data_IF_560111643202
#
_entry.id   IF_560111643202
#
_cell.length_a   1.000
_cell.length_b   1.000
_cell.length_c   1.000
_cell.angle_alpha   90.00
_cell.angle_beta   90.00
_cell.angle_gamma   90.00
#
_symmetry.space_group_name_H-M   'P 1'
#
loop_
_entity.id
_entity.type
_entity.pdbx_description
1 polymer ?
#
# COMPACT_ATOMS: atom_id res chain seq x y z
N UNK A 1 -2.45 27.60 12.28
CA UNK A 1 -1.65 27.24 10.80
C UNK A 1 -1.68 26.13 10.43
N UNK A 2 -1.59 26.03 9.03
CA UNK A 2 -1.18 25.07 8.38
C UNK A 2 -0.12 24.00 8.91
N UNK A 3 -0.01 23.00 8.99
CA UNK A 3 1.09 22.14 9.48
C UNK A 3 1.76 21.49 8.07
N UNK A 4 3.27 21.66 7.97
CA UNK A 4 3.82 20.96 6.31
C UNK A 4 3.81 19.46 7.02
N UNK A 5 3.51 18.78 5.72
CA UNK A 5 3.55 17.35 5.55
C UNK A 5 5.17 17.17 5.04
N UNK A 6 5.90 15.84 5.32
CA UNK A 6 6.79 15.68 4.97
C UNK A 6 7.20 14.06 4.67
N UNK A 7 7.70 14.02 2.88
CA UNK A 7 8.31 12.61 3.35
C UNK A 7 9.43 12.16 3.42
N UNK A 8 9.25 11.30 4.70
CA UNK A 8 10.80 11.03 5.22
C UNK A 8 11.32 9.92 4.56
N UNK A 9 10.66 8.87 4.25
CA UNK A 9 11.38 8.07 2.79
C UNK A 9 10.36 7.18 2.36
N UNK A 10 10.88 6.48 1.77
CA UNK A 10 10.18 5.81 0.67
C UNK A 10 10.87 4.15 0.44
N UNK A 11 9.67 3.09 0.32
CA UNK A 11 9.99 1.69 0.04
C UNK A 11 9.49 1.37 -0.73
N UNK A 12 9.47 0.19 -1.58
CA UNK A 12 8.74 -0.46 -3.01
C UNK A 12 9.63 -1.67 -2.94
N UNK A 13 8.88 -2.39 -3.54
CA UNK A 13 9.08 -3.72 -4.09
C UNK A 13 9.31 -3.78 -5.39
N UNK A 14 9.98 -5.04 -6.46
CA UNK A 14 9.39 -5.06 -7.46
C UNK A 14 8.47 -4.92 -8.10
N UNK A 15 8.12 -4.76 -9.16
CA UNK A 15 6.77 -4.40 -9.96
C UNK A 15 6.97 -5.96 -10.44
N UNK A 16 6.04 -7.12 -10.10
CA UNK A 16 5.78 -8.18 -11.12
C UNK A 16 4.92 -8.24 -12.28
N UNK A 17 5.48 -8.97 -13.09
CA UNK A 17 4.86 -9.57 -14.47
C UNK A 17 3.36 -9.79 -13.83
N UNK A 18 2.30 -10.43 -14.73
CA UNK A 18 1.34 -10.75 -14.06
C UNK A 18 1.71 -12.24 -14.60
N UNK A 19 0.95 -13.20 -13.66
CA UNK A 19 1.56 -14.68 -13.82
C UNK A 19 2.97 -14.81 -13.67
N UNK A 20 3.93 -13.71 -13.31
CA UNK A 20 5.24 -14.06 -13.46
C UNK A 20 6.21 -14.00 -11.84
N UNK A 21 7.27 -13.74 -11.49
CA UNK A 21 7.97 -14.23 -10.31
C UNK A 21 7.04 -14.25 -9.18
N UNK A 22 6.23 -13.22 -8.82
CA UNK A 22 5.60 -12.55 -7.49
C UNK A 22 4.25 -13.54 -7.69
N UNK A 23 3.73 -14.12 -8.25
CA UNK A 23 2.64 -14.45 -8.84
C UNK A 23 2.01 -15.89 -7.75
N UNK A 24 3.53 -16.26 -6.81
CA UNK A 24 3.09 -16.93 -5.55
C UNK A 24 3.24 -16.16 -4.64
N UNK A 25 3.19 -15.03 -4.21
CA UNK A 25 3.19 -14.00 -3.10
C UNK A 25 1.94 -13.43 -2.78
N UNK A 26 1.82 -14.29 -1.64
CA UNK A 26 0.45 -13.16 -1.29
C UNK A 26 0.79 -11.58 -1.35
N UNK A 27 -0.63 -11.26 -1.42
CA UNK A 27 -1.15 -9.90 -1.61
C UNK A 27 -0.43 -9.16 -0.44
N UNK A 28 -0.92 -9.55 1.05
CA UNK A 28 -0.96 -8.99 2.48
C UNK A 28 0.51 -9.45 2.73
N UNK A 29 0.98 -10.33 2.00
CA UNK A 29 2.37 -10.82 2.66
C UNK A 29 3.65 -9.35 1.80
N UNK A 30 3.07 -9.10 0.48
CA UNK A 30 3.91 -8.89 -0.25
C UNK A 30 3.79 -6.61 0.04
N UNK A 31 2.54 -6.61 0.30
CA UNK A 31 2.32 -5.61 0.99
C UNK A 31 3.02 -4.94 2.50
N UNK A 32 3.52 -6.53 3.29
CA UNK A 32 4.05 -6.11 4.44
C UNK A 32 5.42 -5.45 4.48
N UNK A 33 6.11 -5.88 3.09
CA UNK A 33 7.49 -6.04 2.96
C UNK A 33 8.17 -4.27 3.17
N UNK A 34 7.62 -3.60 2.26
CA UNK A 34 8.12 -2.01 2.66
C UNK A 34 7.49 -2.01 3.69
N UNK A 35 6.56 -1.88 4.80
CA UNK A 35 6.60 -1.49 6.13
C UNK A 35 7.58 -2.08 7.20
N UNK A 36 8.08 -3.21 6.84
CA UNK A 36 8.84 -4.24 7.21
C UNK A 36 10.61 -3.37 7.08
N UNK A 37 10.32 -3.10 5.87
CA UNK A 37 12.05 -2.59 5.62
C UNK A 37 12.09 -1.03 6.27
N UNK A 38 10.62 -0.34 6.01
CA UNK A 38 10.94 1.58 6.99
C UNK A 38 11.18 0.79 8.14
N UNK A 39 10.64 0.16 9.18
CA UNK A 39 10.76 -0.24 10.39
C UNK A 39 12.85 -0.92 10.23
N UNK A 40 12.92 -1.58 9.83
CA UNK A 40 13.97 -2.08 9.99
C UNK A 40 15.30 -0.95 9.49
N UNK A 41 14.76 -0.30 8.65
CA UNK A 41 16.03 1.46 8.68
C UNK A 41 15.76 2.43 9.12
N UNK A 42 14.78 2.62 10.46
CA UNK A 42 14.58 3.16 10.98
C UNK A 42 14.39 2.98 12.51
N UNK A 43 15.31 2.25 13.33
CA UNK A 43 15.36 1.74 14.49
C UNK A 43 15.25 2.78 15.82
N UNK A 44 15.28 3.86 15.46
CA UNK A 44 15.25 4.92 16.38
C UNK A 44 13.75 5.11 16.13
N UNK A 45 12.94 5.66 15.18
CA UNK A 45 11.37 5.88 15.51
C UNK A 45 10.59 4.50 16.53
N UNK A 46 10.14 5.17 17.03
CA UNK A 46 9.05 4.89 17.79
C UNK A 46 7.49 4.41 16.93
N UNK A 47 7.76 3.11 16.36
CA UNK A 47 6.73 2.79 15.30
C UNK A 47 5.10 2.53 16.26
N UNK A 48 5.17 2.52 17.70
CA UNK A 48 3.62 2.55 18.55
C UNK A 48 2.87 3.78 18.18
N UNK A 49 3.97 4.87 18.07
CA UNK A 49 3.48 6.10 17.51
C UNK A 49 2.32 6.40 16.13
N UNK A 50 3.20 5.39 15.08
CA UNK A 50 1.79 5.46 13.96
C UNK A 50 0.73 5.65 13.99
N UNK A 51 0.18 6.71 14.23
CA UNK A 51 -1.26 7.61 13.68
C UNK A 51 -2.24 6.18 12.36
N UNK A 52 -1.91 5.99 11.56
CA UNK A 52 -2.27 5.09 10.44
C UNK A 52 -1.63 5.09 9.56
N UNK A 53 -1.88 3.36 9.04
CA UNK A 53 -1.34 2.77 7.70
C UNK A 53 -2.56 3.13 7.04
N UNK A 54 -2.27 3.59 5.70
CA UNK A 54 -3.24 4.15 4.67
C UNK A 54 -2.60 3.22 3.43
N UNK A 55 -2.96 1.92 3.19
CA UNK A 55 -3.05 1.53 1.48
C UNK A 55 -3.72 1.77 0.32
N UNK A 56 -3.64 2.24 -0.49
CA UNK A 56 -4.45 1.85 -1.62
C UNK A 56 -4.60 0.93 -2.43
N UNK A 57 -5.57 0.45 -2.53
CA UNK A 57 -6.33 -0.86 -3.08
C UNK A 57 -7.13 -0.91 -3.48
N UNK A 58 -7.41 -1.16 -5.39
CA UNK A 58 -8.16 -0.68 -5.67
C UNK A 58 -9.82 -2.55 -5.90
N UNK A 59 -9.52 -3.39 -5.49
CA UNK A 59 -9.95 -4.85 -5.76
C UNK A 59 -9.21 -5.51 -3.97
N UNK A 60 -10.35 -5.27 -3.54
CA UNK A 60 -9.57 -5.99 -1.94
C UNK A 60 -11.29 -7.21 -1.54
N UNK A 61 -10.54 -8.34 -2.57
CA UNK A 61 -11.16 -9.57 -2.74
C UNK A 61 -10.19 -10.21 -2.29
N UNK A 62 -9.95 -11.75 -2.01
CA UNK A 62 -9.38 -12.66 -1.64
C UNK A 62 -8.48 -12.54 -0.32
N UNK A 63 -7.36 -12.82 -1.04
CA UNK A 63 -5.80 -12.37 -0.13
C UNK A 63 -5.72 -10.90 0.55
N UNK A 64 -6.33 -10.01 0.01
CA UNK A 64 -6.74 -8.24 0.17
C UNK A 64 -6.95 -8.59 1.32
N UNK A 65 -8.11 -9.42 2.26
CA UNK A 65 -9.04 -9.85 3.25
C UNK A 65 -9.67 -8.21 3.13
N UNK A 66 -10.21 -7.61 2.52
CA UNK A 66 -10.64 -6.19 2.19
C UNK A 66 -9.96 -5.30 3.21
N UNK A 67 -9.49 -5.20 3.70
CA UNK A 67 -8.35 -4.10 3.96
C UNK A 67 -6.98 -4.48 4.79
N UNK A 68 -6.10 -4.61 3.30
CA UNK A 68 -4.98 -4.57 3.03
C UNK A 68 -4.01 -4.08 3.86
N UNK A 69 -4.43 -2.68 4.14
CA UNK A 69 -3.59 -2.11 5.06
C UNK A 69 -3.14 -2.59 6.53
N UNK A 70 -4.13 -3.03 7.19
CA UNK A 70 -4.62 -3.94 8.29
C UNK A 70 -3.57 -4.42 8.00
N UNK A 71 -3.64 -5.57 7.29
CA UNK A 71 -3.26 -7.16 7.22
C UNK A 71 -1.84 -6.69 7.21
N UNK A 72 -1.44 -6.01 6.33
CA UNK A 72 -0.04 -5.49 6.30
C UNK A 72 0.90 -5.19 7.42
N UNK A 73 0.41 -4.32 7.96
CA UNK A 73 0.63 -3.36 9.26
C UNK A 73 0.73 -4.75 10.49
N UNK A 74 -0.03 -5.75 10.39
CA UNK A 74 0.42 -6.66 11.54
C UNK A 74 1.32 -7.99 10.84
N UNK A 75 1.16 -7.82 9.57
CA UNK A 75 2.02 -9.36 8.94
C UNK A 75 3.51 -8.66 9.15
N UNK A 76 4.17 -7.26 9.48
CA UNK A 76 5.09 -6.12 9.79
C UNK A 76 5.41 -6.47 10.52
N UNK A 77 5.04 -6.71 11.61
CA UNK A 77 5.18 -6.66 13.32
C UNK A 77 4.97 -5.64 13.78
N UNK A 78 4.36 -4.86 12.95
CA UNK A 78 3.66 -3.49 14.01
C UNK A 78 3.15 -4.15 15.20
N UNK A 79 3.12 -2.80 16.07
CA UNK A 79 2.45 -2.55 17.15
C UNK A 79 0.74 -2.92 16.79
N UNK A 80 0.20 -4.34 17.31
CA UNK A 80 -1.71 -4.48 17.13
C UNK A 80 -2.24 -3.06 17.40
N UNK A 81 -2.04 -1.61 18.14
CA UNK A 81 -2.65 -0.74 18.38
C UNK A 81 -2.60 0.42 17.32
N UNK A 82 -1.78 0.17 16.23
CA UNK A 82 -1.50 0.76 15.06
C UNK A 82 -2.69 0.65 14.16
N UNK A 83 -3.77 1.22 13.96
CA UNK A 83 -4.81 0.98 12.67
C UNK A 83 -4.26 1.11 11.33
N UNK A 84 -5.36 0.54 10.47
CA UNK A 84 -4.99 0.54 9.00
C UNK A 84 -6.13 0.66 8.29
N UNK A 85 -6.27 1.62 6.85
CA UNK A 85 -7.25 1.78 5.89
C UNK A 85 -6.93 1.48 5.22
N UNK A 86 -7.49 1.33 4.40
CA UNK A 86 -7.80 0.67 2.48
C UNK A 86 -8.56 1.72 1.48
N UNK A 87 -8.10 2.33 0.75
CA UNK A 87 -8.33 3.39 0.37
C UNK A 87 -8.86 2.99 -1.82
N UNK A 88 -10.06 3.12 -2.04
CA UNK A 88 -9.73 2.81 -3.32
C UNK A 88 -10.45 4.01 -4.17
N UNK A 89 -9.59 4.62 -5.13
CA UNK A 89 -9.72 5.59 -6.18
C UNK A 89 -9.05 4.69 -7.57
N UNK A 90 -9.53 3.50 -7.77
CA UNK A 90 -8.74 2.45 -8.67
C UNK A 90 -7.68 2.42 -8.99
N UNK A 91 -6.91 3.40 -10.09
CA UNK A 91 -5.62 3.32 -10.63
C UNK A 91 -4.58 4.30 -9.53
N UNK A 92 -5.47 5.20 -9.31
CA UNK A 92 -4.73 6.30 -8.26
C UNK A 92 -4.69 5.97 -6.44
N UNK A 93 -5.37 4.70 -6.77
CA UNK A 93 -5.60 4.74 -4.96
C UNK A 93 -4.61 4.65 -4.09
N UNK A 94 -3.54 4.62 -4.78
CA UNK A 94 -1.93 4.49 -3.93
C UNK A 94 -1.33 6.21 -3.57
N UNK A 95 -1.86 7.05 -5.01
CA UNK A 95 -1.83 8.04 -4.65
C UNK A 95 -2.54 8.82 -3.68
N UNK A 96 -3.66 8.77 -3.64
CA UNK A 96 -4.89 9.00 -3.36
C UNK A 96 -4.18 8.76 -1.21
N UNK A 97 -4.14 7.43 -1.02
CA UNK A 97 -3.08 7.19 0.26
C UNK A 97 -2.55 8.01 1.02
N UNK A 98 -1.77 8.65 0.03
CA UNK A 98 -0.40 9.56 0.23
C UNK A 98 -0.74 11.14 0.74
N UNK A 99 -2.40 11.40 -0.34
CA UNK A 99 -2.72 12.46 -0.39
C UNK A 99 -3.52 12.40 1.09
N UNK A 100 -4.23 11.30 1.73
CA UNK A 100 -5.20 11.28 2.90
C UNK A 100 -4.28 11.26 3.80
N UNK A 101 -3.25 10.82 3.76
CA UNK A 101 -2.05 11.21 4.36
C UNK A 101 -1.42 12.56 5.04
N UNK A 102 -0.93 12.94 3.87
CA UNK A 102 -0.55 14.54 3.94
C UNK A 102 -1.77 15.32 4.79
N UNK A 103 -3.13 15.19 3.81
CA UNK A 103 -4.60 15.93 4.28
C UNK A 103 -4.30 15.17 5.90
N UNK A 104 -4.40 14.62 6.56
CA UNK A 104 -4.47 14.04 8.29
C UNK A 104 -2.76 14.93 8.83
N UNK A 105 -2.25 15.10 8.42
CA UNK A 105 -0.45 16.00 9.00
C UNK A 105 -1.02 17.27 9.16
N UNK A 106 -1.49 18.04 7.83
CA UNK A 106 -2.00 19.13 7.66
C UNK A 106 -3.29 19.69 8.73
N UNK A 107 -3.78 18.68 8.87
CA UNK A 107 -5.55 18.88 10.25
C UNK A 107 -4.92 18.87 11.01
N UNK A 108 -3.52 18.33 11.60
CA UNK A 108 -3.18 18.19 12.72
C UNK A 108 -3.75 16.66 13.23
N UNK A 109 -4.74 16.32 12.52
CA UNK A 109 -5.65 14.80 13.16
C UNK A 109 -3.82 13.36 13.46
N UNK A 110 -3.02 13.81 12.45
CA UNK A 110 -1.38 12.73 12.28
C UNK A 110 -0.34 13.64 12.46
N UNK A 111 0.20 12.91 13.22
CA UNK A 111 2.04 12.91 13.25
C UNK A 111 2.94 12.24 12.50
N UNK A 112 2.32 10.95 12.61
CA UNK A 112 2.98 9.36 11.50
C UNK A 112 2.70 8.97 11.03
N UNK A 113 2.67 8.64 9.70
CA UNK A 113 1.79 7.80 8.66
C UNK A 113 2.39 7.06 7.95
N UNK A 114 2.42 5.87 7.57
CA UNK A 114 2.47 5.01 6.61
C UNK A 114 1.70 5.56 5.42
N UNK A 115 1.67 5.32 4.74
CA UNK A 115 1.10 5.40 3.59
C UNK A 115 1.74 5.05 1.98
N UNK A 116 0.56 4.28 0.78
CA UNK A 116 1.09 3.52 0.38
C UNK A 116 -0.01 2.71 -0.90
N UNK A 117 0.59 2.25 -1.60
CA UNK A 117 -0.59 1.56 -2.55
C UNK A 117 -0.28 0.20 -2.89
N UNK A 118 -0.82 -1.04 -3.30
CA UNK A 118 -0.61 -2.17 -3.55
C UNK A 118 -1.23 -2.26 -5.40
N UNK A 119 -0.45 -2.49 -6.32
CA UNK A 119 -0.72 -2.65 -7.41
C UNK A 119 -0.35 -4.38 -7.42
N UNK A 120 -1.35 -5.25 -6.74
CA UNK A 120 -1.02 -7.08 -7.10
C UNK A 120 -1.29 -7.55 -8.05
N UNK A 121 -2.22 -6.79 -8.95
CA UNK A 121 -2.90 -7.36 -10.33
C UNK A 121 -2.60 -5.91 -11.47
N UNK A 122 -1.72 -6.27 -11.66
CA UNK A 122 -1.35 -4.85 -12.83
C UNK A 122 -2.74 -5.82 -14.02
N UNK A 123 -3.87 -5.50 -13.94
CA UNK A 123 -5.30 -4.96 -14.63
C UNK A 123 -4.23 -5.53 -15.90
N UNK A 124 -4.60 -6.60 -16.93
CA UNK A 124 -3.46 -6.49 -17.98
C UNK A 124 -4.22 -5.10 -18.27
N UNK A 125 -2.97 -4.27 -19.11
CA UNK A 125 -3.35 -3.42 -19.10
C UNK A 125 -3.54 -2.91 -20.92
N UNK A 126 -4.20 -2.58 -21.49
CA UNK A 126 -3.69 -2.37 -23.18
C UNK A 126 -2.90 -2.35 -23.60
N UNK A 127 -2.12 -1.66 -23.19
CA UNK A 127 -0.09 -1.54 -23.56
C UNK A 127 -0.06 -2.64 -22.92
N UNK A 128 0.16 -3.74 -22.67
CA UNK A 128 0.64 -5.10 -22.49
C UNK A 128 0.50 -5.75 -23.89
N UNK A 129 1.76 -6.12 -24.96
CA UNK A 129 1.41 -6.85 -26.20
C UNK A 129 1.03 -7.89 -26.08
N UNK A 130 0.72 -8.80 -24.93
CA UNK A 130 0.18 -10.22 -24.58
C UNK A 130 -1.28 -9.81 -24.50
N UNK A 131 -1.92 -8.65 -23.86
CA UNK A 131 -2.97 -8.20 -23.55
C UNK A 131 -3.86 -7.90 -24.88
N UNK A 132 -3.27 -7.51 -25.74
CA UNK A 132 -3.84 -7.01 -27.33
C UNK A 132 -5.00 -8.35 -28.01
N UNK A 133 -4.39 -9.49 -27.26
CA UNK A 133 -5.23 -10.56 -28.04
C UNK A 133 -6.41 -11.28 -27.06
N UNK A 134 -7.48 -9.90 -26.75
CA UNK A 134 -8.78 -10.71 -26.12
C UNK A 134 -9.00 -12.04 -27.44
N UNK A 135 -9.37 -12.98 -26.93
CA UNK A 135 -10.35 -13.81 -27.53
C UNK A 135 -11.19 -13.10 -28.15
N UNK A 136 -11.08 -13.52 -29.83
CA UNK A 136 -12.92 -13.33 -30.31
C UNK A 136 -13.63 -13.96 -29.81
N UNK A 137 -14.75 -13.75 -28.94
CA UNK A 137 -15.79 -14.19 -28.47
C UNK A 137 -16.20 -14.73 -29.91
N UNK A 138 -16.17 -15.70 -30.33
CA UNK A 138 -17.36 -16.41 -31.18
C UNK A 138 -19.14 -16.53 -30.94
#
# INVERSE_FOLDING_TARGET
>A
MALDAFICDGVRTPIGKFGGALSSVRADDLAAVPIAELMARHPQVDWSKTDEVIYGDANQAGEDNRNVARMAALLAGMPQDVPGITVNRLCASGMDAVGFAARGIKSGDYELVIAGGCLLYTSPSPRDKRQSRMPSSA
#
